data_IF_221247716647
#
_entry.id   IF_221247716647
#
_cell.length_a   1.000
_cell.length_b   1.000
_cell.length_c   1.000
_cell.angle_alpha   90.00
_cell.angle_beta   90.00
_cell.angle_gamma   90.00
#
_symmetry.space_group_name_H-M   'P 1'
#
loop_
_entity.id
_entity.type
_entity.pdbx_description
1 polymer ?
#
# COMPACT_ATOMS: atom_id res chain seq x y z
N UNK A 1 -5.54 38.64 28.96
CA UNK A 1 -4.92 38.80 28.49
C UNK A 1 -4.33 37.06 28.99
N UNK A 2 -4.48 36.68 30.08
CA UNK A 2 -3.72 35.62 30.56
C UNK A 2 -4.83 34.41 30.27
N UNK A 3 -5.76 34.14 29.89
CA UNK A 3 -6.30 32.82 29.32
C UNK A 3 -6.13 32.81 27.92
N UNK A 4 -6.07 34.14 27.09
CA UNK A 4 -5.17 33.77 25.84
C UNK A 4 -3.91 32.88 26.04
N UNK A 5 -2.86 33.40 26.61
CA UNK A 5 -1.69 32.57 26.49
C UNK A 5 -1.60 31.24 26.94
N UNK A 6 -2.51 31.02 27.84
CA UNK A 6 -3.15 29.42 28.38
C UNK A 6 -3.07 28.64 26.86
N UNK A 7 -4.59 28.69 26.41
CA UNK A 7 -4.78 28.61 25.11
C UNK A 7 -3.98 28.58 24.08
N UNK A 8 -3.23 28.85 23.94
CA UNK A 8 -2.18 28.83 22.82
C UNK A 8 -1.37 28.42 23.23
N UNK A 9 -0.59 28.54 24.03
CA UNK A 9 0.38 27.47 25.11
C UNK A 9 0.07 25.28 24.84
N UNK A 10 -1.73 25.54 24.93
CA UNK A 10 -2.06 23.99 24.86
C UNK A 10 -2.08 23.85 23.56
N UNK A 11 -2.38 24.82 22.61
CA UNK A 11 -2.70 24.40 20.97
C UNK A 11 -0.98 24.11 20.46
N UNK A 12 0.20 24.83 21.15
CA UNK A 12 1.42 24.62 20.57
C UNK A 12 2.11 23.02 21.10
N UNK A 13 1.44 22.85 22.05
CA UNK A 13 2.11 21.61 22.75
C UNK A 13 1.62 20.35 22.45
N UNK A 14 0.14 20.27 21.34
CA UNK A 14 -0.41 19.15 20.77
C UNK A 14 -0.03 19.28 19.93
N UNK A 15 0.89 19.69 18.74
CA UNK A 15 1.74 19.89 18.07
C UNK A 15 3.32 18.88 17.72
N UNK A 16 3.67 18.37 19.36
CA UNK A 16 4.85 18.09 19.60
C UNK A 16 4.53 16.54 19.93
N UNK A 17 3.41 16.10 20.11
CA UNK A 17 2.85 14.92 20.44
C UNK A 17 2.53 13.74 18.80
N UNK A 18 2.70 14.89 17.67
CA UNK A 18 1.99 14.07 16.58
C UNK A 18 3.54 13.68 16.26
N UNK A 19 4.72 14.36 16.28
CA UNK A 19 6.10 14.11 15.38
C UNK A 19 5.98 12.68 15.63
N UNK A 20 5.53 11.53 14.37
CA UNK A 20 6.28 10.53 14.44
C UNK A 20 7.56 10.68 13.85
N UNK A 21 7.83 9.07 15.36
CA UNK A 21 9.36 8.70 15.37
C UNK A 21 9.77 8.54 13.88
N UNK A 22 11.12 8.82 13.38
CA UNK A 22 11.34 7.91 11.81
C UNK A 22 11.49 6.83 12.37
N UNK A 23 11.06 5.94 11.77
CA UNK A 23 11.56 4.53 11.02
C UNK A 23 12.89 4.04 11.31
N UNK A 24 13.53 3.95 12.32
CA UNK A 24 14.76 3.07 12.32
C UNK A 24 15.07 1.60 12.04
N UNK A 25 15.35 1.13 11.01
CA UNK A 25 15.54 -0.72 10.94
C UNK A 25 16.34 -1.06 11.56
N UNK A 26 16.43 -2.22 12.29
CA UNK A 26 16.76 -3.46 12.58
C UNK A 26 18.47 -3.07 12.02
N UNK A 27 19.67 -3.74 12.44
CA UNK A 27 21.09 -3.57 12.02
C UNK A 27 21.48 -4.65 11.65
N UNK A 28 22.27 -5.50 10.63
CA UNK A 28 22.97 -6.57 10.41
C UNK A 28 24.22 -6.58 11.24
N UNK A 29 24.54 -7.77 11.18
CA UNK A 29 25.73 -7.75 12.18
C UNK A 29 26.94 -6.89 11.65
N UNK A 30 26.92 -6.52 9.66
CA UNK A 30 27.66 -5.40 9.02
C UNK A 30 26.98 -4.19 9.06
N UNK A 31 26.25 -3.92 9.71
CA UNK A 31 26.12 -2.74 10.15
C UNK A 31 24.86 -1.75 8.94
N UNK A 32 24.47 -2.69 7.95
CA UNK A 32 23.54 -2.32 7.13
C UNK A 32 22.10 -2.19 7.43
N UNK A 33 20.93 -1.07 7.61
CA UNK A 33 19.75 -1.92 7.66
C UNK A 33 19.17 -3.09 7.22
N UNK A 34 18.36 -3.73 8.26
CA UNK A 34 17.99 -5.23 8.00
C UNK A 34 16.68 -4.99 7.13
N UNK A 35 16.45 -5.42 5.97
CA UNK A 35 14.83 -5.21 5.25
C UNK A 35 14.36 -6.67 5.18
N UNK A 36 14.65 -7.69 5.70
CA UNK A 36 14.38 -9.25 6.26
C UNK A 36 12.94 -9.26 6.86
N UNK A 37 12.00 -9.64 6.21
CA UNK A 37 10.57 -9.76 6.91
C UNK A 37 9.38 -10.49 5.90
N UNK A 38 7.98 -9.93 7.28
CA UNK A 38 7.00 -10.01 5.96
C UNK A 38 6.48 -8.11 5.05
N UNK A 39 6.05 -7.96 4.29
CA UNK A 39 6.28 -6.73 3.89
C UNK A 39 4.98 -6.73 2.96
N UNK A 40 3.90 -5.48 3.44
CA UNK A 40 2.54 -5.07 2.64
C UNK A 40 3.51 -4.25 1.49
N UNK A 41 1.86 -4.45 0.84
CA UNK A 41 2.17 -3.50 -0.40
C UNK A 41 0.77 -2.50 -0.22
N UNK A 42 0.89 -1.38 0.47
CA UNK A 42 -0.05 -0.74 0.88
C UNK A 42 -0.67 0.68 -0.05
N UNK A 43 -1.02 -0.26 -2.00
CA UNK A 43 -1.30 -0.03 -3.46
C UNK A 43 -1.58 -0.54 -3.46
N UNK A 44 -1.99 0.22 -5.16
CA UNK A 44 -2.30 -1.22 -6.14
C UNK A 44 -1.44 -1.84 -6.86
N UNK A 45 0.02 -1.56 -6.43
CA UNK A 45 0.71 -2.04 -7.30
C UNK A 45 1.31 -3.69 -6.56
N UNK A 46 0.22 -3.88 -5.70
CA UNK A 46 0.13 -5.11 -5.00
C UNK A 46 -0.81 -6.30 -6.48
N UNK A 47 -1.36 -5.56 -7.19
CA UNK A 47 -2.02 -6.42 -8.69
C UNK A 47 -1.36 -6.75 -9.65
N UNK A 48 -0.87 -5.42 -10.07
CA UNK A 48 0.24 -5.55 -11.24
C UNK A 48 1.37 -3.79 -11.03
N UNK A 49 2.59 -4.45 -11.18
CA UNK A 49 3.84 -3.14 -11.48
C UNK A 49 3.31 -2.17 -11.87
N UNK A 50 2.95 -2.55 -13.13
CA UNK A 50 2.86 -1.74 -14.84
C UNK A 50 1.37 -1.10 -14.61
N UNK A 51 1.09 -0.07 -15.28
CA UNK A 51 0.21 0.81 -15.67
C UNK A 51 -1.16 -1.01 -16.26
N UNK A 52 -2.40 -0.43 -15.76
CA UNK A 52 -3.44 -1.51 -15.87
C UNK A 52 -4.77 -0.97 -15.87
N UNK A 53 -5.39 -1.31 -16.78
CA UNK A 53 -6.99 -0.85 -16.53
C UNK A 53 -7.31 -2.37 -15.71
N UNK A 54 -8.79 -1.63 -15.24
CA UNK A 54 -9.73 -2.61 -14.11
C UNK A 54 -9.99 -4.30 -15.02
N UNK A 55 -10.07 -4.97 -14.03
CA UNK A 55 -9.83 -6.44 -14.29
C UNK A 55 -11.27 -7.12 -13.35
N UNK A 56 -11.67 -8.09 -14.03
CA UNK A 56 -12.73 -8.87 -13.28
C UNK A 56 -12.64 -9.72 -11.79
N UNK A 57 -11.09 -10.10 -12.34
CA UNK A 57 -10.16 -11.01 -11.51
C UNK A 57 -9.12 -10.53 -11.84
N UNK A 58 -8.00 -11.30 -10.31
CA UNK A 58 -6.67 -11.59 -10.61
C UNK A 58 -5.88 -12.48 -11.48
N UNK A 59 -6.50 -13.13 -11.40
CA UNK A 59 -5.66 -14.41 -12.54
C UNK A 59 -6.94 -14.79 -13.49
N UNK A 60 -6.26 -15.14 -14.93
CA UNK A 60 -7.34 -15.52 -15.92
C UNK A 60 -6.57 -16.52 -16.52
N UNK A 61 -7.75 -17.36 -17.14
CA UNK A 61 -7.47 -18.89 -17.91
C UNK A 61 -8.22 -18.16 -19.08
N UNK A 62 -7.31 -18.69 -20.86
CA UNK A 62 -8.27 -19.10 -21.73
C UNK A 62 -9.64 -19.75 -21.60
N UNK A 63 -10.18 -18.55 -21.99
CA UNK A 63 -12.29 -19.00 -22.23
C UNK A 63 -12.65 -19.27 -23.62
N UNK A 64 -13.79 -19.46 -23.87
CA UNK A 64 -14.03 -19.88 -25.01
C UNK A 64 -14.35 -18.94 -25.96
N UNK A 65 -14.43 -17.75 -25.38
CA UNK A 65 -14.90 -16.27 -26.01
C UNK A 65 -14.20 -14.94 -25.71
N UNK A 66 -13.93 -15.32 -24.73
CA UNK A 66 -12.83 -14.08 -23.71
C UNK A 66 -12.07 -14.97 -22.89
N UNK A 67 -11.27 -14.41 -22.46
CA UNK A 67 -10.55 -14.93 -20.85
C UNK A 67 -11.75 -14.80 -20.19
N UNK A 68 -11.82 -16.20 -19.20
CA UNK A 68 -12.38 -16.36 -18.14
C UNK A 68 -11.67 -16.36 -16.81
N UNK A 69 -12.04 -15.65 -15.20
CA UNK A 69 -11.55 -16.23 -14.34
C UNK A 69 -10.93 -17.33 -14.17
N UNK A 70 -9.56 -17.73 -13.43
CA UNK A 70 -8.65 -18.78 -13.15
C UNK A 70 -9.46 -19.67 -12.52
N UNK A 71 -9.64 -21.82 -12.02
CA UNK A 71 -10.54 -22.03 -11.40
C UNK A 71 -10.07 -21.36 -9.81
N UNK A 72 -8.89 -20.85 -9.10
CA UNK A 72 -8.19 -20.58 -8.21
C UNK A 72 -8.76 -19.46 -7.55
N UNK A 73 -9.61 -18.38 -8.19
CA UNK A 73 -10.27 -17.48 -8.02
C UNK A 73 -11.65 -17.12 -8.13
N UNK A 74 -12.15 -17.89 -9.20
CA UNK A 74 -13.69 -17.50 -9.31
C UNK A 74 -14.48 -17.96 -8.37
N UNK A 75 -14.36 -18.07 -7.47
CA UNK A 75 -14.93 -18.46 -6.12
C UNK A 75 -15.06 -17.46 -5.19
N UNK A 76 -14.00 -16.51 -5.51
CA UNK A 76 -13.49 -14.59 -5.08
C UNK A 76 -14.98 -13.78 -5.19
N UNK A 77 -15.58 -14.08 -7.01
CA UNK A 77 -16.28 -13.30 -7.09
C UNK A 77 -16.10 -11.75 -7.42
N UNK A 78 -16.61 -11.09 -7.23
CA UNK A 78 -16.53 -9.50 -7.43
C UNK A 78 -15.59 -9.04 -6.37
N UNK A 79 -15.26 -9.77 -4.87
CA UNK A 79 -14.05 -9.67 -4.05
C UNK A 79 -12.85 -9.68 -4.41
N UNK A 80 -12.92 -10.48 -5.99
CA UNK A 80 -11.79 -10.33 -6.80
C UNK A 80 -11.27 -9.78 -7.66
N UNK A 81 -11.84 -8.98 -7.89
CA UNK A 81 -11.85 -8.09 -9.03
C UNK A 81 -10.71 -6.92 -8.97
N UNK A 82 -10.17 -6.41 -9.82
CA UNK A 82 -8.53 -5.77 -10.28
C UNK A 82 -9.16 -4.06 -9.78
N UNK A 83 -9.42 -3.19 -9.16
CA UNK A 83 -9.02 -2.09 -10.23
C UNK A 83 -8.52 -1.26 -10.49
N UNK A 84 -8.50 -0.26 -11.46
CA UNK A 84 -7.17 0.03 -12.74
C UNK A 84 -6.25 0.39 -11.89
N UNK A 85 -5.13 1.33 -12.08
CA UNK A 85 -3.89 1.25 -11.20
C UNK A 85 -2.62 1.88 -12.39
N UNK A 86 -2.28 3.39 -11.93
CA UNK A 86 -1.35 3.76 -12.69
C UNK A 86 -0.17 2.88 -12.31
N UNK A 87 0.93 2.85 -13.21
CA UNK A 87 2.07 1.78 -12.85
C UNK A 87 3.18 2.67 -11.65
N UNK A 88 4.10 1.45 -11.18
CA UNK A 88 5.04 2.24 -9.98
C UNK A 88 6.19 2.28 -11.00
N UNK A 89 6.13 1.50 -12.13
CA UNK A 89 7.83 1.30 -12.69
C UNK A 89 7.89 2.00 -13.77
N UNK A 90 8.94 2.21 -14.35
CA UNK A 90 9.27 3.15 -16.03
C UNK A 90 10.26 1.85 -16.44
N UNK A 91 9.69 2.22 -18.07
CA UNK A 91 11.18 1.77 -18.99
C UNK A 91 10.67 -0.19 -18.90
N UNK A 92 9.63 -0.65 -17.78
CA UNK A 92 9.52 -2.25 -18.00
C UNK A 92 10.52 -3.17 -17.28
#
# INVERSE_FOLDING_TARGET
MMQFITSLLLLACSSALLASDDYEPPRTANGKPDFNGVWQVLNRANYNLEPHGAQAAMAFRKGPVVPVPAKEVVALGAVGAVPAGLGVVQGG
#
